data_IF_499914627205
#
_entry.id   IF_499914627205
#
_cell.length_a   1.000
_cell.length_b   1.000
_cell.length_c   1.000
_cell.angle_alpha   90.00
_cell.angle_beta   90.00
_cell.angle_gamma   90.00
#
_symmetry.space_group_name_H-M   'P 1'
#
loop_
_entity.id
_entity.type
_entity.pdbx_description
1 polymer ?
#
# COMPACT_ATOMS: atom_id res chain seq x y z
N UNK A 1 10.89 7.43 8.93
CA UNK A 1 9.89 6.35 8.87
C UNK A 1 9.19 6.87 10.43
N UNK A 2 7.54 7.16 10.25
CA UNK A 2 6.81 7.51 11.00
C UNK A 2 5.70 6.33 11.15
N UNK A 3 5.86 5.38 12.53
CA UNK A 3 4.76 4.14 12.69
C UNK A 3 3.27 4.76 13.28
N UNK A 4 2.03 4.64 12.81
CA UNK A 4 1.54 4.87 13.94
C UNK A 4 0.11 4.16 13.63
N UNK A 5 0.04 3.71 15.32
CA UNK A 5 -1.24 2.81 15.57
C UNK A 5 -2.80 3.65 15.89
N UNK A 6 -3.26 3.03 15.57
CA UNK A 6 -4.62 3.80 15.76
C UNK A 6 -5.32 2.09 16.02
N UNK A 7 -6.27 2.01 17.38
CA UNK A 7 -7.13 0.42 17.40
C UNK A 7 -5.95 -0.72 17.33
N UNK A 8 -6.92 -1.19 16.57
CA UNK A 8 -5.78 -2.67 16.22
C UNK A 8 -4.91 -2.96 14.89
N UNK A 9 -4.96 -1.16 14.56
CA UNK A 9 -4.28 -1.17 12.91
C UNK A 9 -2.89 -0.74 13.31
N UNK A 10 -2.24 -0.79 12.52
CA UNK A 10 -0.89 -0.28 12.08
C UNK A 10 -0.42 1.03 10.38
N UNK A 11 -0.21 1.65 10.51
CA UNK A 11 0.43 1.60 9.41
C UNK A 11 2.01 3.31 9.24
N UNK A 12 2.15 2.68 8.35
CA UNK A 12 3.61 3.53 8.12
C UNK A 12 3.56 4.41 6.80
N UNK A 13 4.13 5.30 6.93
CA UNK A 13 4.94 6.27 6.03
C UNK A 13 6.05 6.19 5.83
N UNK A 14 6.66 5.50 4.87
CA UNK A 14 8.22 5.53 4.44
C UNK A 14 8.67 5.99 3.64
N UNK A 15 9.72 7.36 4.04
CA UNK A 15 10.19 7.89 2.80
C UNK A 15 11.37 7.33 2.04
N UNK A 16 12.51 8.13 1.21
CA UNK A 16 13.56 7.20 0.38
C UNK A 16 14.93 7.00 1.37
N UNK A 17 14.39 7.43 2.63
CA UNK A 17 15.91 7.07 3.54
C UNK A 17 15.17 6.32 4.35
N UNK A 18 16.38 4.83 4.29
CA UNK A 18 16.07 3.67 4.60
C UNK A 18 16.61 3.29 6.44
N UNK A 19 14.80 3.29 6.87
CA UNK A 19 15.20 3.68 8.28
C UNK A 19 15.72 2.76 9.60
N UNK A 20 16.76 1.95 8.68
CA UNK A 20 17.17 0.56 9.26
C UNK A 20 18.67 1.09 9.32
N UNK A 21 18.92 1.80 8.25
CA UNK A 21 20.76 2.49 8.29
C UNK A 21 21.17 3.94 8.14
N UNK A 22 21.15 5.07 8.93
CA UNK A 22 20.00 6.17 8.73
C UNK A 22 21.83 6.87 8.30
N UNK A 23 23.04 6.06 7.88
CA UNK A 23 24.04 6.53 7.71
C UNK A 23 24.11 6.02 6.31
N UNK A 24 23.29 5.12 5.21
CA UNK A 24 23.67 4.56 3.82
C UNK A 24 23.07 5.46 3.21
N UNK A 25 23.62 5.84 2.10
CA UNK A 25 23.52 6.34 0.57
C UNK A 25 22.32 5.91 -0.02
N UNK A 26 22.03 4.33 0.51
CA UNK A 26 20.82 4.07 -0.27
C UNK A 26 19.55 4.13 -0.11
N UNK A 27 18.66 4.70 -0.96
CA UNK A 27 17.09 4.75 -0.86
C UNK A 27 16.68 3.90 -0.52
N UNK A 28 15.61 3.84 0.13
CA UNK A 28 14.53 2.37 0.47
C UNK A 28 13.26 3.12 -0.83
N UNK A 29 14.12 2.71 -1.96
CA UNK A 29 12.87 3.04 -3.54
C UNK A 29 12.32 1.77 -3.55
N UNK A 30 10.73 1.27 -3.53
CA UNK A 30 10.51 -0.32 -3.71
C UNK A 30 9.15 0.02 -4.70
N UNK A 31 9.75 0.74 -5.50
CA UNK A 31 9.01 1.39 -7.19
C UNK A 31 9.88 0.32 -8.06
N UNK A 32 9.29 -0.77 -9.24
CA UNK A 32 10.24 -0.76 -10.22
C UNK A 32 9.74 -0.12 -11.10
N UNK A 33 11.01 -0.06 -11.73
CA UNK A 33 11.18 0.54 -13.61
C UNK A 33 11.69 1.91 -13.27
N UNK A 34 12.27 2.13 -11.60
CA UNK A 34 12.21 3.80 -11.90
C UNK A 34 13.83 4.16 -10.91
N UNK A 35 14.29 3.29 -11.83
CA UNK A 35 16.06 3.44 -11.93
C UNK A 35 16.73 2.99 -10.94
N UNK A 36 16.98 2.15 -10.33
CA UNK A 36 16.88 0.72 -9.19
C UNK A 36 16.89 -0.58 -9.95
N UNK A 37 17.98 -1.21 -10.03
CA UNK A 37 18.02 -2.33 -10.13
C UNK A 37 16.79 -3.21 -10.07
N UNK A 38 15.96 -4.28 -10.30
CA UNK A 38 14.86 -5.03 -9.49
C UNK A 38 15.26 -5.91 -8.30
N UNK A 39 16.49 -6.17 -8.68
CA UNK A 39 16.81 -6.81 -7.15
C UNK A 39 17.22 -5.76 -5.98
N UNK A 40 17.42 -4.76 -5.86
CA UNK A 40 17.82 -3.59 -5.45
C UNK A 40 15.75 -3.46 -4.57
N UNK A 41 15.32 -3.16 -5.37
CA UNK A 41 13.89 -3.21 -4.99
C UNK A 41 13.20 -4.20 -4.40
N UNK A 42 13.46 -5.45 -4.96
CA UNK A 42 13.08 -6.90 -3.71
C UNK A 42 13.96 -6.72 -2.55
N UNK A 43 15.17 -6.02 -2.48
CA UNK A 43 15.97 -6.64 -1.13
C UNK A 43 15.07 -5.15 -0.10
N UNK A 44 14.93 -3.95 -0.78
CA UNK A 44 14.11 -3.05 -0.32
C UNK A 44 12.89 -3.49 0.28
N UNK A 45 12.23 -4.13 -0.54
CA UNK A 45 10.44 -4.66 -0.05
C UNK A 45 10.66 -5.30 1.22
N UNK A 46 11.52 -6.49 0.88
CA UNK A 46 11.77 -7.24 1.63
C UNK A 46 12.28 -7.03 3.11
N UNK A 47 13.27 -5.68 3.25
CA UNK A 47 13.64 -4.91 4.45
C UNK A 47 11.97 -4.46 5.16
N UNK A 48 11.38 -3.80 4.20
CA UNK A 48 9.82 -3.29 4.63
C UNK A 48 9.20 -4.88 5.46
N UNK A 49 9.15 -5.57 5.09
CA UNK A 49 8.14 -6.91 5.56
C UNK A 49 9.13 -7.41 6.60
N UNK A 50 10.12 -7.20 7.01
CA UNK A 50 10.72 -7.54 8.36
C UNK A 50 10.70 -6.51 9.23
N UNK A 51 10.16 -5.27 9.17
CA UNK A 51 9.70 -4.10 10.01
C UNK A 51 8.52 -4.50 10.35
N UNK A 52 7.39 -5.42 9.57
CA UNK A 52 6.75 -5.92 10.09
C UNK A 52 5.96 -7.36 10.28
N UNK A 53 7.07 -7.99 10.99
CA UNK A 53 7.36 -9.26 11.15
C UNK A 53 7.12 -10.45 10.52
N UNK A 54 8.12 -10.21 9.10
CA UNK A 54 8.08 -10.58 8.02
C UNK A 54 6.80 -10.85 7.53
N UNK A 55 5.75 -10.27 7.39
CA UNK A 55 4.84 -9.91 6.72
C UNK A 55 4.37 -10.32 5.24
N UNK A 56 3.71 -10.56 4.04
CA UNK A 56 3.90 -10.74 2.82
C UNK A 56 2.95 -9.01 2.83
N UNK A 57 3.95 -8.30 1.67
CA UNK A 57 2.69 -7.01 1.46
C UNK A 57 2.52 -7.17 -0.11
N UNK A 58 1.39 -6.60 -0.59
CA UNK A 58 0.81 -7.26 -1.19
C UNK A 58 0.48 -5.61 -2.17
N UNK A 59 1.34 -5.11 -3.38
CA UNK A 59 0.93 -4.29 -4.04
C UNK A 59 0.46 -4.47 -5.62
N UNK A 60 -0.15 -3.73 -5.95
CA UNK A 60 -1.14 -3.74 -7.21
C UNK A 60 -0.04 -2.96 -8.13
N UNK A 61 -0.46 -2.92 -8.92
CA UNK A 61 0.38 -2.17 -10.66
C UNK A 61 -0.43 -0.99 -10.49
N UNK A 62 0.00 0.48 -9.93
CA UNK A 62 -0.74 1.83 -9.87
C UNK A 62 -0.90 2.65 -11.47
N UNK A 63 -2.17 2.63 -11.96
CA UNK A 63 -2.61 3.02 -12.98
C UNK A 63 -3.41 4.11 -13.04
N UNK A 64 -3.22 5.53 -12.02
CA UNK A 64 -3.93 6.35 -11.71
C UNK A 64 -5.46 5.90 -12.10
N UNK A 65 -6.11 5.39 -11.57
CA UNK A 65 -7.51 4.86 -11.88
C UNK A 65 -8.25 5.17 -10.12
N UNK A 66 -9.81 4.48 -10.66
CA UNK A 66 -10.29 4.28 -9.38
C UNK A 66 -10.69 3.02 -9.20
N UNK A 67 -9.93 1.94 -9.67
CA UNK A 67 -10.09 0.75 -9.56
C UNK A 67 -9.13 0.22 -8.31
N UNK A 68 -10.36 -0.71 -7.59
CA UNK A 68 -9.95 -1.17 -6.22
C UNK A 68 -9.89 -2.54 -6.13
N UNK A 69 -8.67 -3.57 -6.06
CA UNK A 69 -8.38 -5.01 -5.73
C UNK A 69 -9.11 -4.92 -4.44
N UNK A 70 -9.76 -6.25 -4.45
CA UNK A 70 -10.10 -7.21 -3.64
C UNK A 70 -9.28 -8.10 -2.78
N UNK A 71 -8.45 -8.00 -2.24
CA UNK A 71 -7.27 -9.38 -1.55
C UNK A 71 -7.99 -10.12 -0.88
N UNK A 72 -7.96 -11.10 -0.84
CA UNK A 72 -8.73 -12.36 -0.05
C UNK A 72 -7.18 -12.91 0.15
N UNK A 73 -6.78 -14.29 -0.59
CA UNK A 73 -6.05 -14.69 0.01
C UNK A 73 -5.17 -15.35 -1.63
N UNK A 74 -6.17 -15.21 -2.33
CA UNK A 74 -5.53 -15.49 -4.30
C UNK A 74 -5.12 -14.24 -4.70
N UNK A 75 -3.74 -13.97 -5.53
CA UNK A 75 -3.45 -12.93 -6.30
C UNK A 75 -3.28 -13.09 -7.73
N UNK A 76 -4.05 -13.03 -8.96
CA UNK A 76 -3.81 -12.75 -9.97
C UNK A 76 -2.30 -12.04 -10.26
N UNK A 77 -1.45 -12.47 -11.37
CA UNK A 77 -0.92 -11.75 -11.98
C UNK A 77 -0.52 -10.34 -12.25
N UNK A 78 -0.21 -9.56 -12.03
CA UNK A 78 -0.07 -7.87 -12.46
C UNK A 78 -1.56 -7.35 -12.35
N UNK A 79 -1.82 -7.09 -11.19
CA UNK A 79 -3.32 -6.42 -10.94
C UNK A 79 -2.97 -5.05 -11.16
N UNK A 80 -3.67 -4.75 -12.02
CA UNK A 80 -3.57 -3.06 -12.37
C UNK A 80 -4.80 -2.58 -11.53
N UNK A 81 -4.57 -2.06 -10.50
CA UNK A 81 -5.54 -0.85 -9.71
C UNK A 81 -5.00 0.48 -8.64
N UNK A 82 -5.22 1.44 -8.11
CA UNK A 82 -4.90 2.01 -7.22
C UNK A 82 -5.57 2.09 -5.45
N UNK A 83 -6.42 1.27 -5.68
CA UNK A 83 -6.95 0.76 -4.36
C UNK A 83 -6.65 -0.41 -4.00
N UNK A 84 -6.07 -1.36 -2.92
CA UNK A 84 -6.69 -2.40 -2.27
C UNK A 84 -6.97 -2.12 -1.21
N UNK A 85 -8.20 -3.36 -0.53
CA UNK A 85 -8.61 -3.92 0.28
C UNK A 85 -9.05 -5.40 0.63
N UNK A 86 -8.65 -5.76 1.86
CA UNK A 86 -8.63 -6.61 2.55
C UNK A 86 -9.25 -7.26 4.07
N UNK A 87 -9.70 -8.17 4.20
CA UNK A 87 -9.75 -8.50 5.79
C UNK A 87 -8.62 -9.41 6.25
N UNK A 88 -7.47 -9.63 5.36
CA UNK A 88 -6.79 -10.25 6.03
C UNK A 88 -5.79 -10.23 6.55
N UNK A 89 -5.72 -9.95 8.25
CA UNK A 89 -4.46 -9.61 9.34
C UNK A 89 -3.16 -9.96 8.87
N UNK A 90 -2.99 -10.91 8.02
CA UNK A 90 -1.54 -11.78 7.91
C UNK A 90 -0.90 -11.03 6.85
N UNK A 91 -1.64 -10.16 5.91
CA UNK A 91 -0.50 -9.46 5.26
C UNK A 91 -0.44 -8.13 5.78
N UNK A 92 0.13 -7.01 4.78
CA UNK A 92 0.50 -5.56 4.53
C UNK A 92 0.07 -5.20 3.78
N UNK A 93 -1.28 -4.02 3.19
CA UNK A 93 -0.57 -3.47 2.11
C UNK A 93 -0.08 -2.49 1.91
N UNK A 94 0.61 -2.02 0.22
CA UNK A 94 1.61 -1.57 -0.16
C UNK A 94 1.10 -0.05 -1.32
N UNK A 95 0.82 0.83 -1.06
CA UNK A 95 1.30 1.44 -2.21
C UNK A 95 2.34 2.55 -2.55
N UNK A 96 2.56 2.77 -3.33
CA UNK A 96 4.08 3.59 -3.99
C UNK A 96 3.20 5.41 -4.21
N UNK A 97 3.73 6.03 -3.60
CA UNK A 97 3.14 7.76 -3.87
C UNK A 97 4.39 8.69 -3.59
N UNK A 98 4.45 9.67 -4.62
CA UNK A 98 5.48 10.37 -4.71
C UNK A 98 4.98 12.17 -4.52
N UNK A 99 4.37 12.20 -4.91
CA UNK A 99 3.17 13.55 -5.23
C UNK A 99 1.53 13.68 -4.48
N UNK A 100 1.10 12.14 -4.95
CA UNK A 100 -0.04 11.67 -4.81
C UNK A 100 -0.53 11.25 -3.40
N UNK A 101 -1.61 11.45 -2.85
CA UNK A 101 -2.46 10.91 -1.50
C UNK A 101 -2.63 9.58 -1.32
N UNK A 102 -2.11 9.44 0.09
CA UNK A 102 -2.24 8.24 0.37
C UNK A 102 -3.35 8.40 1.16
N UNK A 103 -4.22 6.98 1.13
CA UNK A 103 -5.78 7.09 1.87
C UNK A 103 -5.97 6.49 2.75
N UNK A 104 -6.06 5.75 3.77
CA UNK A 104 -6.14 4.44 4.66
C UNK A 104 -7.54 4.82 4.75
N UNK A 105 -8.41 3.13 4.49
CA UNK A 105 -9.44 3.03 5.03
C UNK A 105 -9.37 2.35 6.00
N UNK A 106 -10.39 2.17 7.08
CA UNK A 106 -10.14 1.03 8.54
C UNK A 106 -11.63 0.77 9.28
N UNK A 107 -12.25 -0.23 8.76
CA UNK A 107 -13.28 -0.58 9.17
C UNK A 107 -13.34 -2.00 9.97
N UNK A 108 -14.57 -2.72 10.65
CA UNK A 108 -15.02 -3.16 11.98
C UNK A 108 -13.65 -4.73 11.38
N UNK A 109 -14.08 -5.14 10.22
CA UNK A 109 -13.25 -6.36 9.55
C UNK A 109 -12.12 -6.14 8.44
N UNK A 110 -12.80 -5.03 7.54
CA UNK A 110 -11.78 -4.83 6.37
C UNK A 110 -11.20 -3.66 6.67
N UNK A 111 -9.69 -3.48 6.26
CA UNK A 111 -8.96 -2.16 6.20
C UNK A 111 -8.67 -2.05 4.87
N UNK A 112 -8.48 -1.34 4.24
CA UNK A 112 -7.51 -0.69 2.91
C UNK A 112 -6.57 0.38 2.43
N UNK A 113 -6.18 0.38 1.38
CA UNK A 113 -5.21 1.58 1.20
C UNK A 113 -5.14 2.04 -0.31
N UNK A 114 -5.50 3.30 -0.04
CA UNK A 114 -5.82 3.76 -2.14
C UNK A 114 -4.48 4.85 -2.14
N UNK A 115 -4.20 4.64 -3.28
CA UNK A 115 -3.72 6.03 -3.92
C UNK A 115 -4.16 6.64 -4.86
N UNK A 116 -4.59 8.00 -4.25
CA UNK A 116 -5.18 9.10 -4.95
C UNK A 116 -4.68 10.30 -5.53
N UNK A 117 -4.42 10.07 -6.75
CA UNK A 117 -4.01 11.22 -7.50
C UNK A 117 -4.81 12.08 -8.47
N UNK A 118 -5.23 12.76 -8.89
CA UNK A 118 -6.44 13.84 -9.55
C UNK A 118 -7.07 12.98 -10.64
N UNK A 119 -6.86 12.27 -11.16
CA UNK A 119 -7.53 10.94 -12.11
C UNK A 119 -8.19 10.57 -11.02
N UNK A 120 -7.89 9.16 -10.00
CA UNK A 120 -8.50 8.76 -9.34
C UNK A 120 -9.59 9.15 -8.44
N UNK A 121 -9.14 10.69 -8.15
CA UNK A 121 -10.52 11.47 -7.63
C UNK A 121 -11.31 11.92 -7.94
N UNK A 122 -11.15 12.19 -9.14
CA UNK A 122 -12.40 12.70 -10.43
C UNK A 122 -12.90 11.59 -10.53
N UNK A 123 -12.43 10.04 -10.67
CA UNK A 123 -13.16 8.98 -10.87
C UNK A 123 -13.75 8.40 -9.85
N UNK A 124 -13.80 9.05 -8.51
CA UNK A 124 -14.61 8.68 -7.25
C UNK A 124 -13.91 7.78 -6.86
N UNK A 125 -12.47 7.10 -6.77
CA UNK A 125 -11.95 5.92 -5.89
C UNK A 125 -12.17 6.23 -4.69
N UNK A 126 -12.28 7.24 -4.10
CA UNK A 126 -12.72 7.19 -2.35
C UNK A 126 -14.38 6.79 -2.53
N UNK A 127 -15.15 7.59 -2.96
CA UNK A 127 -16.31 6.76 -3.05
C UNK A 127 -16.33 5.28 -3.38
N UNK A 128 -16.05 5.22 -4.29
CA UNK A 128 -16.31 3.82 -4.58
C UNK A 128 -15.53 2.90 -3.67
N UNK A 129 -14.28 3.15 -2.42
CA UNK A 129 -14.14 2.83 -1.48
C UNK A 129 -14.78 2.32 -0.51
N UNK A 130 -15.37 3.45 0.04
CA UNK A 130 -16.52 3.89 1.11
C UNK A 130 -17.87 3.26 0.91
N UNK A 131 -18.64 3.49 -0.69
CA UNK A 131 -19.92 2.26 -0.60
C UNK A 131 -19.32 0.98 -0.63
N UNK A 132 -17.65 0.37 -0.73
CA UNK A 132 -17.53 -1.28 -0.62
C UNK A 132 -17.62 -1.52 0.78
N UNK A 133 -17.17 -0.31 1.96
CA UNK A 133 -17.22 -0.70 3.78
C UNK A 133 -19.07 -0.68 3.74
N UNK A 134 -19.33 0.65 3.03
CA UNK A 134 -21.25 0.66 3.50
C UNK A 134 -21.83 -0.34 3.62
N UNK A 135 -21.69 -0.75 2.27
CA UNK A 135 -22.48 -2.46 1.72
C UNK A 135 -22.19 -3.49 2.52
N UNK A 136 -21.26 -3.64 3.19
CA UNK A 136 -20.48 -4.69 4.44
C UNK A 136 -21.25 -4.60 5.69
N UNK A 137 -21.72 -3.37 5.95
CA UNK A 137 -21.98 -2.67 7.54
C UNK A 137 -20.66 -2.04 8.41
N UNK A 138 -19.76 -1.84 7.53
CA UNK A 138 -18.43 -1.59 8.31
C UNK A 138 -18.23 0.01 8.77
#
# INVERSE_FOLDING_TARGET
>A
MKIIQYKNYVFSFLGKQNPLNNNSSQFLNCAFGKGDSNFRVRSNRKLVSKLFNNKKIIFVNQIHSSRIFFYDKTRPYDIKADGIITKNKNVLLGILTADCAPVILLGKEYFGILHVGWRGLLNNIILNAVNFFIKRGE
#
